data_IF_996514567490
#
_entry.id   IF_996514567490
#
_cell.length_a   1.000
_cell.length_b   1.000
_cell.length_c   1.000
_cell.angle_alpha   90.00
_cell.angle_beta   90.00
_cell.angle_gamma   90.00
#
_symmetry.space_group_name_H-M   'P 1'
#
loop_
_entity.id
_entity.type
_entity.pdbx_description
1 polymer ?
#
# COMPACT_ATOMS: atom_id res chain seq x y z
N UNK A 1 -8.49 0.81 -5.05
CA UNK A 1 -7.57 0.09 -4.78
C UNK A 1 -7.23 -0.56 -6.09
N UNK A 2 -5.72 -0.26 -6.42
CA UNK A 2 -5.45 -1.05 -7.87
C UNK A 2 -5.06 -2.01 -8.08
N UNK A 3 -4.76 -3.53 -8.58
CA UNK A 3 -4.23 -4.68 -8.22
C UNK A 3 -3.29 -4.83 -9.56
N UNK A 4 -1.83 -4.89 -9.39
CA UNK A 4 -0.52 -4.67 -10.77
C UNK A 4 -0.27 -6.19 -10.89
N UNK A 5 -0.97 -7.18 -10.55
CA UNK A 5 -0.34 -8.65 -10.08
C UNK A 5 0.56 -9.47 -11.13
N UNK A 6 0.32 -8.61 -12.39
CA UNK A 6 1.80 -8.86 -13.48
C UNK A 6 3.29 -8.25 -13.33
N UNK A 7 3.08 -6.82 -12.32
CA UNK A 7 4.25 -6.39 -12.47
C UNK A 7 4.69 -6.35 -10.79
N UNK A 8 6.30 -6.76 -10.51
CA UNK A 8 6.56 -6.13 -9.36
C UNK A 8 7.24 -5.03 -9.44
N UNK A 9 6.75 -3.89 -9.63
CA UNK A 9 6.95 -2.68 -9.43
C UNK A 9 8.01 -2.33 -8.18
N UNK A 10 8.83 -0.96 -8.77
CA UNK A 10 9.82 -0.31 -7.20
C UNK A 10 8.89 0.92 -6.95
N UNK A 11 8.13 1.19 -8.30
CA UNK A 11 7.38 2.68 -7.85
C UNK A 11 6.21 2.59 -8.49
N UNK A 12 5.12 2.99 -8.17
CA UNK A 12 4.55 3.40 -9.19
C UNK A 12 3.22 4.51 -8.50
N UNK A 13 2.57 5.31 -9.51
CA UNK A 13 1.88 6.78 -9.38
C UNK A 13 1.06 7.11 -10.22
N UNK A 14 -0.22 7.73 -9.24
CA UNK A 14 -1.77 7.71 -10.35
C UNK A 14 -1.71 9.06 -10.64
N UNK A 15 -1.76 8.78 -12.39
CA UNK A 15 -2.12 10.60 -12.67
C UNK A 15 -3.52 10.75 -11.95
N UNK A 16 -3.29 12.29 -11.19
CA UNK A 16 -4.78 12.71 -10.45
C UNK A 16 -4.61 13.93 -11.33
N UNK A 17 -6.40 14.53 -11.19
CA UNK A 17 -6.60 15.68 -11.30
C UNK A 17 -6.70 16.47 -10.12
N UNK A 18 -6.24 17.58 -9.70
CA UNK A 18 -6.13 18.12 -8.40
C UNK A 18 -7.78 19.08 -8.32
N UNK A 19 -8.00 18.72 -9.46
CA UNK A 19 -9.43 19.94 -9.52
C UNK A 19 -10.80 18.88 -10.20
N UNK A 20 -11.76 19.42 -9.24
CA UNK A 20 -11.98 19.47 -7.80
C UNK A 20 -11.04 18.87 -6.72
N UNK A 21 -11.33 19.72 -5.80
CA UNK A 21 -9.99 18.87 -4.46
C UNK A 21 -10.40 16.95 -4.78
N UNK A 22 -9.75 16.55 -4.70
CA UNK A 22 -9.62 14.90 -4.45
C UNK A 22 -8.56 14.68 -3.01
N UNK A 23 -9.10 14.13 -2.10
CA UNK A 23 -8.05 13.81 -1.16
C UNK A 23 -8.34 12.41 -0.61
N UNK A 24 -9.23 11.46 -1.65
CA UNK A 24 -9.03 10.26 -1.85
C UNK A 24 -7.95 9.24 -1.37
N UNK A 25 -7.57 8.47 -0.60
CA UNK A 25 -6.16 7.57 -0.79
C UNK A 25 -6.41 6.60 -1.93
N UNK A 26 -4.97 6.54 -2.43
CA UNK A 26 -4.71 5.73 -3.36
C UNK A 26 -4.05 4.71 -3.35
N UNK A 27 -4.41 3.34 -3.46
CA UNK A 27 -3.21 2.39 -2.96
C UNK A 27 -3.34 1.21 -4.12
N UNK A 28 -2.46 0.89 -4.72
CA UNK A 28 -1.59 -0.21 -6.00
C UNK A 28 -0.86 -1.08 -5.37
N UNK A 29 -1.21 -2.20 -5.29
CA UNK A 29 0.12 -3.50 -5.75
C UNK A 29 -0.21 -4.47 -6.33
N UNK A 30 1.61 -4.56 -6.71
CA UNK A 30 2.08 -5.24 -7.33
C UNK A 30 2.06 -6.95 -6.94
N UNK A 31 2.62 -7.40 -8.25
CA UNK A 31 2.87 -9.10 -8.20
C UNK A 31 4.11 -9.51 -7.07
N UNK A 32 4.26 -10.11 -5.92
CA UNK A 32 4.79 -10.72 -4.78
C UNK A 32 6.35 -11.25 -6.16
N UNK A 33 7.12 -11.33 -5.53
CA UNK A 33 8.91 -11.70 -5.33
C UNK A 33 9.13 -12.37 -4.60
N UNK A 34 10.27 -13.20 -4.70
CA UNK A 34 10.93 -13.80 -3.42
C UNK A 34 12.43 -12.99 -3.50
N UNK A 35 12.68 -12.34 -2.79
CA UNK A 35 14.14 -11.93 -2.23
C UNK A 35 14.47 -12.94 -0.85
N UNK A 36 15.97 -13.41 -1.29
CA UNK A 36 16.35 -14.83 0.08
C UNK A 36 15.57 -15.57 0.25
N UNK A 37 14.90 -15.10 1.72
CA UNK A 37 14.42 -16.38 2.07
C UNK A 37 13.01 -15.89 2.61
N UNK A 38 12.39 -14.01 2.37
CA UNK A 38 11.19 -13.41 2.01
C UNK A 38 10.53 -13.09 1.08
N UNK A 39 9.23 -13.19 0.95
CA UNK A 39 8.01 -12.80 0.04
C UNK A 39 7.82 -11.06 0.16
N UNK A 40 8.35 -10.45 -0.96
CA UNK A 40 8.07 -9.12 -0.96
C UNK A 40 7.28 -8.64 -2.01
N UNK A 41 6.41 -7.93 -1.68
CA UNK A 41 4.78 -7.58 -2.21
C UNK A 41 5.10 -5.93 -2.54
N UNK A 42 5.34 -5.51 -3.51
CA UNK A 42 5.31 -4.09 -4.08
C UNK A 42 3.59 -3.72 -3.16
N UNK A 43 3.81 -2.30 -2.64
CA UNK A 43 3.09 -1.47 -1.97
C UNK A 43 3.11 0.00 -2.44
N UNK A 44 2.21 0.37 -3.38
CA UNK A 44 2.05 2.09 -3.15
C UNK A 44 0.71 3.12 -2.76
N UNK A 45 1.35 3.75 -1.40
CA UNK A 45 0.10 4.82 -0.98
C UNK A 45 0.56 5.91 -1.73
N UNK A 46 -0.73 6.20 -2.35
CA UNK A 46 -0.59 8.30 -2.25
C UNK A 46 -1.56 8.91 -1.91
N UNK A 47 -1.35 9.72 -1.19
CA UNK A 47 -2.09 11.06 -0.78
C UNK A 47 -2.23 12.26 -0.33
N UNK A 48 -3.32 12.91 -0.22
CA UNK A 48 -3.29 14.83 -0.23
C UNK A 48 -2.18 15.19 0.92
N UNK A 49 -0.99 15.84 1.27
CA UNK A 49 -1.07 16.93 2.16
C UNK A 49 -1.51 17.01 2.95
N UNK A 50 -2.25 17.86 2.52
CA UNK A 50 -3.20 18.35 3.17
C UNK A 50 -4.39 17.91 3.56
N UNK A 51 -4.15 16.54 4.00
CA UNK A 51 -5.12 15.62 5.11
C UNK A 51 -4.09 14.73 5.87
N UNK A 52 -2.95 14.51 5.53
CA UNK A 52 -1.89 13.72 5.38
C UNK A 52 -0.62 13.90 6.05
N UNK A 53 0.31 13.68 6.75
CA UNK A 53 1.52 13.65 7.08
C UNK A 53 2.71 12.29 6.64
N UNK A 54 3.85 12.39 6.68
CA UNK A 54 4.63 11.17 7.02
C UNK A 54 4.33 10.52 7.87
N UNK A 55 4.48 10.60 9.35
CA UNK A 55 3.31 9.65 10.19
C UNK A 55 2.13 8.94 9.98
N UNK A 56 1.41 9.61 9.34
CA UNK A 56 0.04 8.94 8.79
C UNK A 56 0.80 7.73 7.83
N UNK A 57 1.46 7.58 6.94
CA UNK A 57 2.22 6.87 5.86
C UNK A 57 3.09 5.74 6.81
N UNK A 58 3.48 6.22 7.71
CA UNK A 58 4.66 5.17 8.38
C UNK A 58 3.19 4.20 9.15
N UNK A 59 2.48 5.06 10.07
CA UNK A 59 1.81 4.41 11.17
C UNK A 59 1.20 3.03 10.06
N UNK A 60 0.49 3.75 8.96
CA UNK A 60 -0.30 2.91 8.09
C UNK A 60 0.92 1.77 7.60
N UNK A 61 2.11 1.78 7.38
CA UNK A 61 2.61 0.66 6.48
C UNK A 61 3.46 -0.17 7.30
N UNK A 62 3.59 0.27 8.44
CA UNK A 62 3.67 -0.35 9.95
C UNK A 62 2.67 -1.10 10.31
N UNK A 63 1.13 -0.82 10.18
CA UNK A 63 -0.29 -2.10 10.53
C UNK A 63 -0.02 -2.92 9.85
N UNK A 64 0.15 -2.52 7.92
CA UNK A 64 -0.14 -3.69 7.40
C UNK A 64 1.01 -4.84 7.46
N UNK A 65 2.56 -4.19 7.85
CA UNK A 65 3.18 -5.14 7.53
C UNK A 65 3.06 -6.46 9.13
N UNK A 66 2.33 -5.06 10.34
CA UNK A 66 1.57 -6.35 11.19
C UNK A 66 0.61 -7.24 10.68
N UNK A 67 -0.46 -7.12 10.17
CA UNK A 67 -1.23 -7.42 9.75
C UNK A 67 -0.70 -8.42 8.45
N UNK A 68 0.05 -8.79 7.66
CA UNK A 68 0.95 -9.48 6.91
C UNK A 68 1.65 -10.80 7.87
N UNK A 69 2.22 -10.13 9.36
CA UNK A 69 2.60 -10.82 10.20
C UNK A 69 1.79 -12.12 10.75
N UNK A 70 1.26 -11.45 11.28
CA UNK A 70 -0.09 -11.84 12.19
C UNK A 70 -1.94 -11.96 11.29
N UNK A 71 -2.29 -12.25 10.16
CA UNK A 71 -3.09 -12.84 9.29
C UNK A 71 -4.23 -13.04 10.31
N UNK A 72 -4.06 -13.72 11.58
CA UNK A 72 -5.36 -14.32 12.16
C UNK A 72 -6.36 -13.15 12.51
N UNK A 73 -5.83 -11.51 12.49
CA UNK A 73 -5.85 -10.77 13.36
C UNK A 73 -6.93 -9.93 12.79
N UNK A 74 -6.99 -10.15 11.55
CA UNK A 74 -8.16 -9.69 10.28
C UNK A 74 -8.75 -10.93 9.89
N UNK A 75 -7.95 -12.19 9.30
CA UNK A 75 -8.91 -12.89 8.71
C UNK A 75 -9.98 -13.77 9.87
N UNK A 76 -9.81 -13.28 11.02
CA UNK A 76 -10.24 -14.37 11.80
C UNK A 76 -9.71 -15.78 12.24
N UNK A 77 -10.07 -16.24 13.49
CA UNK A 77 -9.63 -17.98 13.51
C UNK A 77 -10.25 -18.67 12.37
N UNK A 78 -9.57 -19.33 11.61
CA UNK A 78 -9.95 -19.80 10.65
C UNK A 78 -10.03 -21.63 11.46
#
# INVERSE_FOLDING_TARGET
MSPIPWVSFTSFSHPMHLHPADSIPRFAWGKYFKESDTLKMPLSVQGHHAVMDGIHMGRFYETVQDYLHHPEVVLGAM
#
